data_IF_493557715743
#
_entry.id   IF_493557715743
#
_cell.length_a   1.000
_cell.length_b   1.000
_cell.length_c   1.000
_cell.angle_alpha   90.00
_cell.angle_beta   90.00
_cell.angle_gamma   90.00
#
_symmetry.space_group_name_H-M   'P 1'
#
loop_
_entity.id
_entity.type
_entity.pdbx_description
1 polymer ?
#
# COMPACT_ATOMS: atom_id res chain seq x y z
N UNK A 1 26.05 10.93 -2.47
CA UNK A 1 25.20 9.96 -2.36
C UNK A 1 23.83 9.94 -2.65
N UNK A 2 23.42 10.99 -2.96
CA UNK A 2 22.23 11.46 -3.94
C UNK A 2 22.17 11.30 -4.94
N UNK A 3 23.62 11.45 -5.79
CA UNK A 3 23.81 11.26 -7.73
C UNK A 3 23.63 10.12 -7.89
N UNK A 4 23.83 8.95 -7.06
CA UNK A 4 23.73 7.85 -6.99
C UNK A 4 22.43 7.09 -7.19
N UNK A 5 21.70 7.47 -6.73
CA UNK A 5 19.98 7.24 -6.43
C UNK A 5 19.31 8.17 -7.63
N UNK A 6 19.67 9.70 -8.04
CA UNK A 6 19.20 10.32 -8.83
C UNK A 6 19.33 9.91 -10.48
N UNK A 7 20.56 9.02 -10.12
CA UNK A 7 21.22 8.61 -11.46
C UNK A 7 20.36 7.33 -12.06
N UNK A 8 20.52 6.38 -10.76
CA UNK A 8 19.54 4.70 -11.07
C UNK A 8 18.72 4.95 -11.73
N UNK A 9 18.35 4.20 -12.33
CA UNK A 9 16.99 3.63 -13.24
C UNK A 9 16.25 2.77 -12.50
N UNK A 10 16.25 2.66 -11.12
CA UNK A 10 15.66 2.37 -10.13
C UNK A 10 16.33 2.04 -8.94
N UNK A 11 15.78 2.34 -7.79
CA UNK A 11 16.03 1.51 -6.58
C UNK A 11 15.61 0.58 -6.22
N UNK A 12 16.06 -0.35 -5.15
CA UNK A 12 15.41 -1.40 -4.42
C UNK A 12 15.54 -1.04 -3.19
N UNK A 13 14.39 -1.36 -2.60
CA UNK A 13 14.56 -1.01 -0.81
C UNK A 13 13.95 -2.20 -0.39
N UNK A 14 15.32 -2.70 0.52
CA UNK A 14 15.35 -4.44 0.64
C UNK A 14 15.20 -4.10 2.32
N UNK A 15 13.75 -4.62 2.65
CA UNK A 15 12.89 -4.65 3.96
C UNK A 15 13.76 -5.61 5.12
N UNK A 16 14.36 -6.26 4.61
CA UNK A 16 15.13 -7.67 5.38
C UNK A 16 14.00 -9.24 4.67
N UNK A 17 14.27 -10.44 5.37
CA UNK A 17 13.78 -11.68 4.69
C UNK A 17 11.99 -10.95 5.00
N UNK A 18 11.52 -12.30 4.45
CA UNK A 18 9.67 -12.12 4.42
C UNK A 18 9.49 -12.64 5.81
N UNK A 19 8.02 -12.14 6.28
CA UNK A 19 7.57 -13.65 7.58
C UNK A 19 5.81 -13.45 6.96
N UNK A 20 5.00 -13.71 7.56
CA UNK A 20 3.65 -14.40 7.77
C UNK A 20 2.93 -13.68 7.36
N UNK A 21 3.53 -11.89 8.16
CA UNK A 21 2.58 -10.88 7.97
C UNK A 21 3.22 -9.47 7.06
N UNK A 22 4.48 -9.59 7.05
CA UNK A 22 5.15 -8.82 4.67
C UNK A 22 4.49 -9.50 4.22
N UNK A 23 4.40 -10.81 3.45
CA UNK A 23 3.66 -11.54 2.56
C UNK A 23 1.88 -10.37 2.31
N UNK A 24 1.26 -10.57 3.85
CA UNK A 24 0.36 -9.87 3.31
C UNK A 24 0.20 -9.09 3.33
N UNK A 25 0.81 -8.23 3.53
CA UNK A 25 1.39 -6.48 3.57
C UNK A 25 1.43 -6.12 2.72
N UNK A 26 2.78 -6.57 1.58
CA UNK A 26 2.69 -6.67 0.41
C UNK A 26 1.64 -6.74 -0.40
N UNK A 27 0.96 -7.98 -0.46
CA UNK A 27 -0.54 -7.81 -0.90
C UNK A 27 -0.85 -6.60 -1.07
N UNK A 28 -2.20 -6.31 0.13
CA UNK A 28 -2.87 -5.69 0.63
C UNK A 28 -2.79 -4.37 0.11
N UNK A 29 -0.97 -3.91 0.11
CA UNK A 29 -0.84 -2.33 -0.08
C UNK A 29 -1.15 -2.30 -1.67
N UNK A 30 -0.50 -3.15 -2.59
CA UNK A 30 -0.65 -3.37 -4.10
C UNK A 30 -2.08 -3.37 -4.69
N UNK A 31 -2.38 -4.09 -3.55
CA UNK A 31 -3.97 -4.84 -4.21
C UNK A 31 -5.19 -3.11 -3.82
N UNK A 32 -4.85 -2.40 -2.55
CA UNK A 32 -4.88 -1.30 -2.77
C UNK A 32 -4.83 -0.25 -3.75
N UNK A 33 -3.87 0.04 -4.35
CA UNK A 33 -3.10 0.70 -5.43
C UNK A 33 -3.68 0.74 -6.82
N UNK A 34 -3.73 -1.10 -6.71
CA UNK A 34 -4.27 -1.41 -8.00
C UNK A 34 -5.96 -0.76 -8.37
N UNK A 35 -6.87 -1.20 -7.33
CA UNK A 35 -7.69 -0.79 -7.07
C UNK A 35 -8.25 0.38 -7.39
N UNK A 36 -7.30 1.84 -6.66
CA UNK A 36 -7.41 3.30 -6.90
C UNK A 36 -6.79 3.79 -8.90
N UNK A 37 -5.94 2.98 -8.90
CA UNK A 37 -5.59 3.18 -10.40
C UNK A 37 -6.81 2.76 -11.26
N UNK A 38 -7.67 1.74 -10.84
CA UNK A 38 -9.20 1.49 -11.88
C UNK A 38 -10.56 2.40 -11.54
N UNK A 39 -10.53 2.84 -10.44
CA UNK A 39 -11.57 3.27 -9.76
C UNK A 39 -11.49 5.12 -10.24
N UNK A 40 -10.66 5.15 -10.52
CA UNK A 40 -9.90 6.77 -10.72
C UNK A 40 -9.23 6.99 -12.32
N UNK A 41 -9.95 8.14 -12.93
CA UNK A 41 -9.10 8.02 -14.04
C UNK A 41 -7.85 9.09 -13.83
N UNK A 42 -6.86 8.54 -13.74
CA UNK A 42 -5.64 8.78 -13.15
C UNK A 42 -5.06 9.57 -14.45
N UNK A 43 -4.43 10.85 -14.12
CA UNK A 43 -3.66 11.89 -14.70
C UNK A 43 -2.45 11.82 -14.21
N UNK A 44 -1.34 10.73 -14.41
CA UNK A 44 0.04 10.89 -14.51
C UNK A 44 0.34 12.26 -15.43
N UNK A 45 1.14 12.96 -15.80
CA UNK A 45 1.06 14.33 -16.95
C UNK A 45 1.34 13.50 -18.15
N UNK A 46 1.61 12.10 -18.33
CA UNK A 46 2.14 11.82 -20.07
C UNK A 46 1.37 10.03 -20.02
N UNK A 47 0.64 9.54 -18.76
CA UNK A 47 0.78 8.02 -19.30
C UNK A 47 -1.16 8.03 -19.74
N UNK A 48 -1.69 7.74 -20.90
CA UNK A 48 -2.92 7.86 -21.26
C UNK A 48 -3.01 5.81 -20.41
N UNK A 49 -4.10 5.11 -20.54
CA UNK A 49 -4.90 4.23 -20.16
C UNK A 49 -4.22 2.44 -20.79
N UNK A 50 -2.99 2.93 -21.36
CA UNK A 50 -2.17 1.54 -22.24
C UNK A 50 -1.56 1.24 -20.95
N UNK A 51 -1.07 2.18 -20.35
CA UNK A 51 -0.27 1.45 -18.74
C UNK A 51 -0.61 1.01 -17.85
N UNK A 52 -2.12 0.99 -17.59
CA UNK A 52 -2.43 -0.22 -16.45
C UNK A 52 -2.46 -1.36 -16.49
N UNK A 53 -1.45 -2.07 -15.71
CA UNK A 53 -1.74 -3.75 -16.32
C UNK A 53 -3.18 -3.48 -16.32
N UNK A 54 -3.58 -4.98 -17.33
CA UNK A 54 -4.59 -5.69 -17.29
C UNK A 54 -4.50 -6.60 -16.21
N UNK A 55 -5.54 -6.61 -15.23
CA UNK A 55 -5.52 -7.35 -14.20
C UNK A 55 -5.90 -8.92 -14.71
N UNK A 56 -5.41 -9.84 -13.86
CA UNK A 56 -5.40 -11.59 -13.82
C UNK A 56 -6.90 -11.81 -13.64
N UNK A 57 -7.49 -12.73 -14.27
CA UNK A 57 -8.97 -13.35 -13.99
C UNK A 57 -8.96 -13.57 -12.42
N UNK A 58 -10.02 -12.97 -11.77
CA UNK A 58 -9.97 -13.08 -10.53
C UNK A 58 -9.18 -11.61 -9.33
N UNK A 59 -8.29 -10.83 -9.82
CA UNK A 59 -7.41 -10.14 -9.36
C UNK A 59 -8.37 -8.98 -8.79
N UNK A 60 -8.82 -8.82 -10.37
CA UNK A 60 -10.26 -7.23 -9.72
C UNK A 60 -10.76 -7.46 -8.51
N UNK A 61 -11.31 -8.65 -8.63
CA UNK A 61 -12.48 -9.25 -7.41
C UNK A 61 -11.64 -9.03 -6.27
N UNK A 62 -10.59 -9.53 -6.43
CA UNK A 62 -9.87 -9.91 -5.35
C UNK A 62 -9.36 -8.72 -4.58
N UNK A 63 -9.20 -7.60 -5.58
CA UNK A 63 -8.78 -5.90 -4.92
C UNK A 63 -9.68 -4.90 -4.86
N UNK A 64 -10.81 -5.16 -5.37
CA UNK A 64 -12.34 -4.72 -4.67
C UNK A 64 -12.34 -5.16 -3.57
N UNK A 65 -12.14 -6.78 -3.07
CA UNK A 65 -12.46 -7.04 -1.89
C UNK A 65 -11.19 -6.33 -0.88
N UNK A 66 -10.38 -6.28 -1.11
CA UNK A 66 -9.05 -5.72 -0.10
C UNK A 66 -9.83 -4.19 0.22
N UNK A 67 -10.15 -3.04 -0.80
CA UNK A 67 -10.36 -2.04 -0.57
C UNK A 67 -12.25 -1.84 0.29
N UNK A 68 -12.61 -3.40 -0.38
CA UNK A 68 -13.95 -3.10 0.54
C UNK A 68 -13.80 -3.38 2.32
N UNK A 69 -12.87 -4.44 2.45
CA UNK A 69 -12.13 -4.72 3.79
C UNK A 69 -11.39 -3.17 4.48
N UNK A 70 -10.53 -2.15 3.56
CA UNK A 70 -10.24 -1.20 4.34
C UNK A 70 -11.28 -0.41 4.89
N UNK A 71 -12.41 -0.37 3.18
CA UNK A 71 -13.36 0.62 3.88
C UNK A 71 -14.39 0.64 5.11
N UNK A 72 -14.45 -0.78 5.12
CA UNK A 72 -14.88 -1.48 6.32
C UNK A 72 -14.54 -1.10 8.05
N UNK A 73 -13.04 -1.04 8.01
CA UNK A 73 -12.17 -0.67 8.97
C UNK A 73 -12.80 0.35 9.51
N UNK A 74 -12.78 1.43 9.17
CA UNK A 74 -13.35 2.94 9.43
C UNK A 74 -15.09 2.79 9.54
N UNK A 75 -15.69 1.50 9.40
CA UNK A 75 -17.31 1.65 9.25
C UNK A 75 -18.09 2.15 8.02
N UNK A 76 -17.37 1.99 7.23
CA UNK A 76 -17.95 2.52 5.70
C UNK A 76 -19.21 1.13 5.30
N UNK A 77 -20.61 1.52 5.28
CA UNK A 77 -21.20 0.21 5.40
C UNK A 77 -21.47 -0.35 3.64
N UNK A 78 -20.39 -1.47 3.75
CA UNK A 78 -20.64 -1.89 1.77
C UNK A 78 -21.61 -2.89 1.82
N UNK A 79 -22.44 -2.46 1.33
CA UNK A 79 -23.55 -3.59 0.66
C UNK A 79 -22.96 -4.68 0.13
N UNK A 80 -22.92 -5.87 0.27
CA UNK A 80 -21.95 -6.96 -0.40
C UNK A 80 -22.75 -8.33 -0.19
N UNK A 81 -23.10 -8.82 -1.75
CA UNK A 81 -23.70 -10.82 -1.10
C UNK A 81 -22.72 -11.48 -0.53
N UNK A 82 -21.18 -10.97 -0.36
CA UNK A 82 -20.28 -11.80 -0.01
C UNK A 82 -19.80 -11.11 1.11
N UNK A 83 -18.91 -11.96 2.03
CA UNK A 83 -18.71 -11.45 3.16
C UNK A 83 -17.34 -10.55 2.97
N UNK A 84 -17.33 -9.65 3.73
CA UNK A 84 -15.88 -8.84 3.54
C UNK A 84 -15.34 -9.05 4.94
N UNK A 85 -14.43 -9.63 4.75
CA UNK A 85 -13.13 -10.30 5.43
C UNK A 85 -12.35 -8.79 6.27
N UNK A 86 -11.94 -8.78 7.32
CA UNK A 86 -11.02 -7.90 7.92
C UNK A 86 -10.28 -7.04 7.38
N UNK A 87 -9.50 -6.56 7.24
CA UNK A 87 -7.88 -5.72 6.69
C UNK A 87 -6.99 -6.06 8.02
N UNK A 88 -6.44 -6.77 7.03
CA UNK A 88 -5.29 -7.03 7.90
C UNK A 88 -4.21 -6.13 8.55
N UNK A 89 -4.38 -4.86 8.84
CA UNK A 89 -4.18 -3.77 9.19
C UNK A 89 -2.94 -4.12 10.31
N UNK A 90 -2.80 -5.09 11.06
CA UNK A 90 -1.78 -5.62 11.74
C UNK A 90 -0.68 -5.77 11.10
N UNK A 91 -0.84 -6.44 9.70
CA UNK A 91 0.23 -6.53 9.19
C UNK A 91 1.14 -5.76 8.08
N UNK A 92 0.24 -4.51 7.89
CA UNK A 92 0.89 -3.00 7.48
C UNK A 92 1.56 -2.79 8.40
N UNK A 93 1.25 -2.72 9.67
CA UNK A 93 2.02 -2.09 10.58
C UNK A 93 2.89 -2.79 11.01
N UNK A 94 3.20 -4.29 10.94
CA UNK A 94 4.26 -4.62 11.02
C UNK A 94 5.30 -4.03 9.56
N UNK A 95 5.21 -4.23 8.57
CA UNK A 95 5.89 -4.13 7.45
C UNK A 95 6.27 -2.43 8.02
N UNK A 96 5.51 -1.52 8.24
CA UNK A 96 5.80 -0.09 8.31
C UNK A 96 6.70 0.36 9.32
N UNK A 97 6.95 -0.75 9.89
CA UNK A 97 7.88 -0.49 11.75
C UNK A 97 8.87 -1.29 11.42
N UNK A 98 9.12 -1.95 10.36
CA UNK A 98 10.50 -2.78 9.91
C UNK A 98 11.87 -1.88 10.15
N UNK A 99 13.12 -2.17 11.19
CA UNK A 99 14.23 -1.69 11.21
C UNK A 99 14.35 -0.72 9.71
N UNK A 100 14.35 -1.45 9.17
CA UNK A 100 14.69 -0.16 7.61
C UNK A 100 14.34 1.14 7.89
N UNK A 101 13.60 1.25 8.10
CA UNK A 101 12.64 3.09 8.11
C UNK A 101 13.17 3.85 9.34
N UNK A 102 14.12 3.65 10.24
CA UNK A 102 14.99 4.55 11.00
C UNK A 102 15.88 4.89 10.63
N UNK A 103 16.65 4.68 9.45
CA UNK A 103 17.78 4.91 8.52
C UNK A 103 17.26 6.65 8.49
N UNK A 104 18.42 7.52 8.92
CA UNK A 104 18.30 8.61 8.22
C UNK A 104 18.58 8.84 6.49
N UNK A 105 19.18 7.72 6.00
CA UNK A 105 19.49 8.07 4.72
C UNK A 105 18.29 7.42 3.65
N UNK A 106 17.16 6.96 4.17
CA UNK A 106 15.81 6.15 3.72
C UNK A 106 15.35 7.11 2.85
N UNK A 107 15.60 8.89 3.29
CA UNK A 107 14.85 9.63 2.76
C UNK A 107 15.26 10.53 0.76
N UNK A 108 16.87 9.86 1.09
CA UNK A 108 17.09 10.28 0.29
C UNK A 108 17.13 8.94 -1.19
N UNK A 109 16.66 7.75 -0.43
CA UNK A 109 16.15 6.60 -1.62
C UNK A 109 14.73 6.95 -1.96
N UNK A 110 14.18 7.92 -1.22
CA UNK A 110 12.39 7.79 -1.41
C UNK A 110 12.46 9.28 -2.18
N UNK A 111 13.42 10.14 -1.97
CA UNK A 111 12.81 11.38 -2.73
C UNK A 111 13.96 11.84 -3.96
N UNK A 112 14.61 10.92 -4.42
CA UNK A 112 15.89 11.03 -5.22
C UNK A 112 15.72 10.34 -6.61
N UNK A 113 14.96 9.01 -5.79
CA UNK A 113 14.84 7.71 -7.02
C UNK A 113 13.72 8.44 -8.32
N UNK A 114 14.01 7.90 -9.50
CA UNK A 114 13.34 7.80 -10.35
C UNK A 114 12.02 6.86 -10.66
N UNK A 115 12.80 5.35 -9.63
CA UNK A 115 11.25 4.25 -9.80
C UNK A 115 12.28 3.61 -8.30
N UNK A 116 10.79 3.36 -7.31
CA UNK A 116 10.96 2.53 -6.88
C UNK A 116 10.48 0.96 -6.25
N UNK A 117 10.61 0.05 -6.02
CA UNK A 117 10.65 -0.72 -5.43
C UNK A 117 10.68 -1.37 -4.26
N UNK A 118 9.94 -1.71 -3.39
CA UNK A 118 10.04 -2.33 -1.96
C UNK A 118 10.34 -3.91 -2.05
N UNK A 119 11.59 -4.30 -1.34
CA UNK A 119 11.37 -5.89 -1.32
C UNK A 119 11.43 -6.40 0.03
N UNK A 120 10.64 -7.14 0.06
CA UNK A 120 10.83 -8.26 1.43
C UNK A 120 10.72 -9.93 1.17
N UNK A 121 11.95 -10.75 1.40
CA UNK A 121 12.20 -11.61 1.18
C UNK A 121 12.15 -11.56 -0.33
N UNK A 122 10.86 -12.81 -0.99
CA UNK A 122 11.09 -12.87 -2.59
C UNK A 122 9.48 -11.80 -3.18
N UNK A 123 9.14 -10.99 -1.94
CA UNK A 123 7.71 -10.51 -2.66
C UNK A 123 8.52 -8.72 -3.20
N UNK A 124 7.86 -8.68 -4.29
CA UNK A 124 8.28 -7.61 -4.53
C UNK A 124 6.76 -6.43 -4.54
N UNK A 125 6.88 -4.78 -4.20
CA UNK A 125 6.02 -4.11 -4.23
C UNK A 125 6.79 -2.92 -5.29
N UNK A 126 6.13 -3.40 -6.35
CA UNK A 126 5.96 -2.67 -7.63
C UNK A 126 5.80 -0.93 -7.45
N UNK A 127 6.12 0.15 -7.58
CA UNK A 127 5.67 1.20 -7.61
C UNK A 127 5.79 1.57 -6.12
N UNK A 128 6.57 1.42 -5.06
CA UNK A 128 6.43 0.76 -3.63
C UNK A 128 5.78 2.19 -3.40
N UNK A 129 6.56 3.18 -3.33
CA UNK A 129 6.59 4.82 -3.33
C UNK A 129 5.20 5.32 -3.08
N UNK A 130 4.46 4.92 -4.51
CA UNK A 130 3.24 5.03 -4.72
C UNK A 130 2.08 4.24 -3.54
N UNK A 131 2.32 3.06 -3.43
CA UNK A 131 1.30 1.69 -2.90
C UNK A 131 1.68 2.55 -1.32
N UNK A 132 2.58 2.66 -0.98
CA UNK A 132 2.95 3.89 0.17
C UNK A 132 2.11 4.70 0.56
N UNK A 133 1.79 5.74 -0.68
CA UNK A 133 1.80 7.05 -0.37
C UNK A 133 -0.02 7.16 -0.24
N UNK A 134 -0.66 5.90 -1.71
CA UNK A 134 -1.72 5.87 -2.16
C UNK A 134 -2.82 5.29 -0.38
N UNK A 135 -1.83 4.39 0.27
CA UNK A 135 -2.34 3.91 1.37
C UNK A 135 -2.32 5.05 2.45
N UNK A 136 -1.66 5.86 2.89
CA UNK A 136 -1.56 6.80 3.30
C UNK A 136 -2.70 7.76 3.33
N UNK A 137 -2.61 8.25 2.16
CA UNK A 137 -3.38 9.56 1.56
C UNK A 137 -4.88 8.95 1.70
N UNK A 138 -5.10 7.33 1.47
CA UNK A 138 -6.80 6.94 2.07
C UNK A 138 -6.87 6.99 2.97
N UNK A 139 -5.95 6.56 3.78
CA UNK A 139 -6.25 6.60 5.36
C UNK A 139 -6.42 7.88 5.81
N UNK A 140 -6.11 8.92 5.58
CA UNK A 140 -6.12 10.35 6.00
C UNK A 140 -7.21 10.90 5.39
N UNK A 141 -7.78 10.84 4.12
CA UNK A 141 -8.86 11.10 3.48
C UNK A 141 -10.49 10.67 4.27
N UNK A 142 -10.22 9.11 4.62
CA UNK A 142 -11.49 8.70 5.19
C UNK A 142 -11.25 9.21 6.40
N UNK A 143 -10.09 9.15 7.44
CA UNK A 143 -10.51 9.99 8.71
C UNK A 143 -10.70 11.19 8.85
N UNK A 144 -10.73 11.88 7.55
CA UNK A 144 -11.16 13.35 7.57
C UNK A 144 -13.09 12.85 7.33
N UNK A 145 -13.37 12.13 6.23
CA UNK A 145 -14.44 11.90 5.76
C UNK A 145 -15.24 11.94 7.11
N UNK A 146 -14.81 10.46 7.97
CA UNK A 146 -16.14 9.76 8.75
C UNK A 146 -15.54 10.33 10.36
N UNK A 147 -14.98 11.47 10.65
CA UNK A 147 -14.75 12.13 11.88
C UNK A 147 -13.88 11.33 12.82
N UNK A 148 -13.39 9.88 12.62
CA UNK A 148 -13.49 8.77 13.80
C UNK A 148 -12.04 7.98 12.96
N UNK A 149 -11.47 7.56 14.57
CA UNK A 149 -10.05 6.70 14.02
C UNK A 149 -10.50 5.32 13.98
N UNK A 150 -10.25 4.91 13.22
CA UNK A 150 -10.25 3.39 12.64
C UNK A 150 -10.39 2.02 13.85
N UNK A 151 -10.67 1.52 13.80
CA UNK A 151 -11.08 0.25 14.65
C UNK A 151 -10.30 -0.85 14.40
N UNK A 152 -9.35 -0.98 15.86
CA UNK A 152 -8.42 -1.75 15.22
C UNK A 152 -7.09 -1.37 15.43
N UNK A 153 -6.46 -0.29 15.38
CA UNK A 153 -5.43 -0.02 16.23
C UNK A 153 -4.95 0.54 17.42
N UNK A 154 -6.16 0.71 18.23
CA UNK A 154 -6.03 1.03 19.77
C UNK A 154 -5.75 -0.04 20.24
N UNK A 155 -4.75 0.07 21.34
CA UNK A 155 -3.87 -0.78 21.82
C UNK A 155 -4.12 -0.60 23.41
N UNK A 156 -5.08 0.08 23.73
CA UNK A 156 -6.04 0.54 25.06
C UNK A 156 -6.71 -0.49 25.22
N UNK A 157 -7.82 -1.16 24.35
CA UNK A 157 -8.47 -2.65 24.20
C UNK A 157 -8.03 -3.75 24.90
N UNK A 158 -6.43 -3.94 25.08
CA UNK A 158 -5.88 -5.13 25.02
C UNK A 158 -4.86 -5.11 26.62
N UNK A 159 -6.23 -5.40 27.77
CA UNK A 159 -5.49 -6.03 28.88
C UNK A 159 -6.36 -6.51 29.39
#
# INVERSE_FOLDING_TARGET
MREIYERAAQVLIWLGPSDATSDIATYVLQAGYRFLLRAQPYTTLDATWADVPQPKAGQEFDDQLTAAAFGKMFGKVTKSNVLIPEYPIKAVANLLNRAYWGRCWCWQEFTVAKKIAIVCGEKILEDGDMCIHTFLQTWDSLEEELGRQPHGLDHRHGQ
#
